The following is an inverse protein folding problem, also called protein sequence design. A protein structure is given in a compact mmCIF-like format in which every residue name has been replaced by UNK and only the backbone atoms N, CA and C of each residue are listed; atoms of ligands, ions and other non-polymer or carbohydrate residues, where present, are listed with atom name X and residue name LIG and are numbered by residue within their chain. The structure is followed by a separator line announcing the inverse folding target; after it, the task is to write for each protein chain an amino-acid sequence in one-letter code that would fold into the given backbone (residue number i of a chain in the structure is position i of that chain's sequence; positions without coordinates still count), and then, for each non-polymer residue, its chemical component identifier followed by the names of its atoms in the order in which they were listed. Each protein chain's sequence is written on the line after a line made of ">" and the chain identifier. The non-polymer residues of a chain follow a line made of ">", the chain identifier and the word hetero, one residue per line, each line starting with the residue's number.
data_IF_051239019078
#
_entry.id   IF_051239019078
#
_cell.length_a   1.000
_cell.length_b   1.000
_cell.length_c   1.000
_cell.angle_alpha   90.00
_cell.angle_beta   90.00
_cell.angle_gamma   90.00
#
_symmetry.space_group_name_H-M   'P 1'
#
loop_
_entity.id
_entity.type
_entity.pdbx_description
1 polymer ?
#
# COMPACT_ATOMS: atom_id res chain seq x y z
N UNK A 1 12.33 60.21 -24.36
CA UNK A 1 13.52 60.41 -24.14
C UNK A 1 14.09 60.80 -22.24
N UNK A 2 12.70 62.05 -22.15
CA UNK A 2 12.75 62.35 -20.99
C UNK A 2 13.24 61.44 -19.56
N UNK A 3 12.73 59.94 -20.08
CA UNK A 3 12.62 59.40 -18.50
C UNK A 3 14.25 59.02 -18.25
N UNK A 4 14.95 58.93 -19.37
CA UNK A 4 16.49 58.19 -18.99
C UNK A 4 17.60 58.94 -18.96
N UNK A 5 16.49 60.22 -19.02
CA UNK A 5 17.88 61.17 -18.49
C UNK A 5 17.81 61.14 -16.57
N UNK A 6 16.92 61.27 -15.85
CA UNK A 6 16.66 60.92 -15.05
C UNK A 6 17.29 59.83 -13.95
N UNK A 7 17.65 59.15 -14.85
CA UNK A 7 18.22 58.12 -13.80
C UNK A 7 20.30 57.81 -14.24
N UNK A 8 20.98 59.00 -14.16
CA UNK A 8 22.23 59.15 -14.44
C UNK A 8 22.62 59.54 -12.87
N UNK A 9 21.29 60.63 -12.15
CA UNK A 9 21.76 61.38 -11.00
C UNK A 9 21.79 59.97 -9.80
N UNK A 10 22.44 60.25 -8.35
CA UNK A 10 22.17 59.48 -7.17
C UNK A 10 20.73 59.08 -6.93
N UNK A 11 19.93 59.35 -6.95
CA UNK A 11 18.69 59.44 -6.98
C UNK A 11 18.10 58.34 -7.74
N UNK A 12 18.92 58.26 -9.13
CA UNK A 12 18.56 56.84 -9.90
C UNK A 12 19.33 55.77 -9.84
N UNK A 13 20.59 55.67 -8.71
CA UNK A 13 20.79 54.78 -8.64
C UNK A 13 20.63 54.04 -7.49
N UNK A 14 19.72 54.95 -6.55
CA UNK A 14 19.26 54.51 -5.35
C UNK A 14 18.23 53.54 -6.03
N UNK A 15 17.45 54.20 -6.61
CA UNK A 15 16.34 53.35 -6.76
C UNK A 15 15.74 51.89 -7.75
N UNK A 16 16.96 52.08 -8.50
CA UNK A 16 17.66 50.89 -9.04
C UNK A 16 18.46 49.48 -8.17
N UNK A 17 19.12 50.38 -7.22
CA UNK A 17 19.58 49.08 -5.90
C UNK A 17 18.23 49.09 -5.36
N UNK A 18 17.26 49.64 -4.81
CA UNK A 18 15.60 49.28 -4.37
C UNK A 18 15.38 48.05 -5.20
N UNK A 19 15.09 48.20 -6.46
CA UNK A 19 14.33 47.94 -7.34
C UNK A 19 15.11 46.19 -7.55
N UNK A 20 16.26 46.15 -7.67
CA UNK A 20 17.04 45.13 -7.22
C UNK A 20 16.79 44.29 -6.17
N UNK A 21 16.96 44.79 -5.46
CA UNK A 21 16.60 44.09 -4.11
C UNK A 21 15.27 43.77 -3.29
N UNK A 22 13.83 44.24 -4.15
CA UNK A 22 12.47 43.80 -4.04
C UNK A 22 12.70 42.49 -5.22
N UNK A 23 13.17 42.48 -5.93
CA UNK A 23 12.97 41.38 -7.40
C UNK A 23 14.02 40.39 -6.83
N UNK A 24 15.35 40.45 -6.14
CA UNK A 24 15.56 39.52 -5.04
C UNK A 24 14.81 38.40 -4.07
N UNK A 25 14.16 39.29 -3.51
CA UNK A 25 13.61 39.16 -2.38
C UNK A 25 12.20 38.28 -2.97
N UNK A 26 11.98 38.59 -4.09
CA UNK A 26 10.68 37.87 -4.76
C UNK A 26 11.34 36.95 -5.03
N UNK A 27 12.40 36.61 -5.82
CA UNK A 27 12.89 35.59 -6.44
C UNK A 27 13.21 34.52 -5.01
N UNK A 28 13.94 34.87 -3.90
CA UNK A 28 14.04 34.12 -2.80
C UNK A 28 12.97 33.68 -1.95
N UNK A 29 11.90 34.31 -2.11
CA UNK A 29 10.71 34.09 -1.69
C UNK A 29 9.96 33.08 -2.15
N UNK A 30 10.21 32.87 -3.96
CA UNK A 30 9.80 32.27 -5.12
C UNK A 30 9.95 31.03 -4.38
N UNK A 31 11.18 30.46 -4.39
CA UNK A 31 12.54 29.78 -4.52
C UNK A 31 12.00 28.64 -2.80
N UNK A 32 11.58 29.96 -1.62
CA UNK A 32 11.12 29.16 -0.25
C UNK A 32 9.69 28.29 -0.49
N UNK A 33 9.29 29.02 -1.47
CA UNK A 33 7.90 28.47 -1.40
C UNK A 33 7.06 26.63 -2.59
N UNK A 34 8.61 26.84 -3.06
CA UNK A 34 8.86 25.77 -3.75
C UNK A 34 8.98 24.29 -3.20
N UNK A 35 8.22 23.34 -3.32
CA UNK A 35 8.35 22.13 -2.48
C UNK A 35 8.83 20.84 -3.64
N UNK A 36 9.70 20.67 -3.28
CA UNK A 36 10.17 18.99 -4.23
C UNK A 36 9.88 18.15 -4.11
N UNK A 37 9.13 17.23 -4.71
CA UNK A 37 8.59 16.12 -4.15
C UNK A 37 9.90 15.07 -4.42
N UNK A 38 10.05 14.51 -3.00
CA UNK A 38 11.38 13.23 -2.80
C UNK A 38 10.44 11.75 -3.89
N UNK A 39 11.82 10.95 -4.17
CA UNK A 39 11.67 10.01 -5.36
C UNK A 39 10.36 9.27 -3.99
N UNK A 40 9.39 8.09 -4.86
CA UNK A 40 8.70 7.39 -3.99
C UNK A 40 7.40 8.38 -3.61
N UNK A 41 7.60 9.32 -3.41
CA UNK A 41 6.34 9.98 -2.23
C UNK A 41 5.36 11.10 -3.12
N UNK A 42 4.53 11.66 -2.52
CA UNK A 42 3.23 12.62 -3.05
C UNK A 42 3.45 13.64 -2.15
N UNK A 43 3.55 14.98 -2.68
CA UNK A 43 3.08 16.19 -2.00
C UNK A 43 1.55 16.36 -2.32
N UNK A 44 0.70 16.75 -1.15
CA UNK A 44 -0.38 16.85 -1.18
C UNK A 44 -0.52 18.42 -0.25
N UNK A 45 -1.15 19.01 -1.40
CA UNK A 45 -1.42 20.58 -0.90
C UNK A 45 -2.96 20.72 -0.62
N UNK A 46 -3.52 21.29 0.22
CA UNK A 46 -4.49 21.81 0.29
C UNK A 46 -5.17 23.00 0.81
N UNK A 47 -5.84 23.73 0.72
CA UNK A 47 -6.31 25.29 1.02
C UNK A 47 -6.40 25.72 0.18
N UNK A 48 -6.13 27.26 -0.01
CA UNK A 48 -6.99 27.95 -1.21
C UNK A 48 -6.26 27.46 -2.84
N UNK A 49 -7.31 27.42 -3.65
CA UNK A 49 -7.49 26.70 -5.18
C UNK A 49 -7.49 25.15 -5.08
N UNK A 50 -8.12 24.39 -3.66
CA UNK A 50 -8.51 23.08 -3.67
C UNK A 50 -6.86 22.01 -3.50
N UNK A 51 -7.50 21.14 -3.51
CA UNK A 51 -6.55 19.64 -3.22
C UNK A 51 -6.04 19.92 -4.44
N UNK A 52 -4.33 19.87 -4.54
CA UNK A 52 -3.77 19.39 -5.77
C UNK A 52 -2.07 18.57 -5.00
N UNK A 53 -2.35 17.05 -6.06
CA UNK A 53 -0.82 16.26 -6.09
C UNK A 53 0.21 16.63 -6.60
N UNK A 54 1.11 16.51 -6.23
CA UNK A 54 2.76 16.68 -6.98
C UNK A 54 2.74 15.39 -6.59
N UNK A 55 3.53 14.44 -7.43
CA UNK A 55 4.01 13.24 -7.56
C UNK A 55 5.63 13.26 -8.01
N UNK A 56 6.18 13.64 -9.27
CA UNK A 56 7.13 13.97 -9.85
C UNK A 56 8.00 15.18 -9.91
N UNK A 57 6.73 16.23 -10.01
CA UNK A 57 7.25 17.55 -10.20
C UNK A 57 7.16 18.34 -8.89
N UNK A 58 7.85 19.78 -8.36
CA UNK A 58 7.21 20.46 -7.32
C UNK A 58 6.50 21.04 -7.53
N UNK A 59 5.63 21.69 -6.38
CA UNK A 59 4.84 22.19 -6.05
C UNK A 59 5.04 23.52 -5.28
N UNK A 60 4.37 24.41 -5.66
CA UNK A 60 4.78 25.75 -4.91
C UNK A 60 3.38 26.07 -3.94
N UNK A 61 3.55 25.70 -2.55
CA UNK A 61 3.00 26.10 -1.03
C UNK A 61 3.35 27.73 -0.61
N UNK A 62 1.62 28.31 -0.63
CA UNK A 62 2.08 29.78 0.18
C UNK A 62 1.62 29.36 1.59
N UNK A 63 2.93 29.48 2.59
CA UNK A 63 2.76 29.85 3.40
C UNK A 63 1.55 30.57 4.14
N UNK A 64 0.87 29.90 4.92
CA UNK A 64 -0.14 30.92 5.87
C UNK A 64 -2.17 30.81 5.42
N UNK A 65 -1.58 30.25 4.23
CA UNK A 65 -3.28 30.25 3.36
C UNK A 65 -3.21 28.75 2.59
N UNK A 66 -2.16 27.80 2.44
CA UNK A 66 -1.90 26.38 2.00
C UNK A 66 -1.18 25.45 2.65
N UNK A 67 -2.01 24.56 2.85
CA UNK A 67 -0.99 23.72 3.84
C UNK A 67 -0.57 22.18 3.27
N UNK A 68 0.72 21.40 2.96
CA UNK A 68 0.63 20.10 2.37
C UNK A 68 1.33 19.56 3.23
N UNK A 69 0.96 17.94 3.19
CA UNK A 69 1.66 16.77 3.32
C UNK A 69 2.13 15.86 2.93
N UNK A 70 3.41 14.77 3.27
CA UNK A 70 3.78 14.15 2.56
C UNK A 70 3.05 12.67 2.55
N UNK A 71 2.68 12.35 1.75
CA UNK A 71 2.22 10.47 1.55
C UNK A 71 3.56 9.92 0.79
N UNK A 72 3.64 8.61 1.80
CA UNK A 72 5.04 7.96 1.12
C UNK A 72 4.15 7.03 0.00
N UNK A 73 4.27 6.25 -1.50
CA UNK A 73 4.08 5.73 -2.20
C UNK A 73 4.59 4.46 -2.01
N UNK A 74 5.31 3.81 -1.47
CA UNK A 74 6.19 2.88 -1.45
C UNK A 74 5.42 1.29 -1.35
N UNK A 75 5.59 0.38 -1.58
CA UNK A 75 5.10 -0.93 -1.51
C UNK A 75 5.23 -1.07 -0.01
N UNK A 76 4.23 -1.83 0.84
CA UNK A 76 4.22 -1.94 2.13
C UNK A 76 3.72 -3.57 2.32
N UNK A 77 4.34 -4.22 3.11
CA UNK A 77 4.29 -5.46 3.26
C UNK A 77 3.08 -5.82 4.86
N UNK A 78 1.72 -6.53 3.81
CA UNK A 78 0.97 -6.94 4.85
C UNK A 78 0.87 -8.59 4.95
N UNK A 79 1.34 -9.06 6.23
CA UNK A 79 1.29 -10.30 6.77
C UNK A 79 -0.28 -10.97 7.56
N UNK A 80 -0.65 -12.27 6.98
CA UNK A 80 -1.43 -13.03 7.07
C UNK A 80 -1.38 -14.26 7.59
N UNK A 81 -1.38 -14.14 8.53
CA UNK A 81 -0.95 -16.27 9.09
C UNK A 81 -2.44 -16.79 9.31
N UNK A 82 -2.44 -17.90 9.31
CA UNK A 82 -3.53 -18.77 9.56
C UNK A 82 -2.83 -20.31 10.07
N UNK A 83 -2.98 -20.17 11.23
CA UNK A 83 -2.21 -21.95 11.93
C UNK A 83 -2.89 -22.01 13.24
N UNK A 84 -2.77 -23.22 13.16
CA UNK A 84 -3.36 -24.28 14.34
C UNK A 84 -5.04 -24.74 13.66
N UNK A 85 -5.42 -24.02 15.03
CA UNK A 85 -7.26 -24.50 14.67
C UNK A 85 -7.72 -23.04 13.81
N UNK A 86 -6.95 -21.88 13.42
CA UNK A 86 -7.26 -21.01 12.71
C UNK A 86 -6.69 -21.61 11.09
N UNK A 87 -6.18 -22.03 10.94
CA UNK A 87 -5.32 -22.98 9.90
C UNK A 87 -6.19 -22.81 8.50
N UNK A 88 -5.89 -22.67 7.73
CA UNK A 88 -6.50 -22.65 6.12
C UNK A 88 -7.28 -24.69 5.88
N UNK A 89 -8.66 -24.66 5.60
CA UNK A 89 -9.31 -25.64 5.54
C UNK A 89 -9.25 -25.90 3.98
N UNK A 90 -8.51 -26.48 3.47
CA UNK A 90 -8.41 -27.03 1.62
C UNK A 90 -9.71 -27.57 1.37
N UNK A 91 -9.83 -27.85 0.14
CA UNK A 91 -10.95 -28.87 -0.41
C UNK A 91 -11.39 -30.30 0.09
N UNK A 92 -10.17 -30.52 0.28
CA UNK A 92 -9.62 -31.99 0.76
C UNK A 92 -10.16 -32.29 2.10
N UNK A 93 -10.54 -31.35 3.00
CA UNK A 93 -11.04 -30.78 4.63
C UNK A 93 -9.49 -31.14 5.24
N UNK A 94 -7.95 -31.26 4.47
CA UNK A 94 -6.89 -31.03 5.72
C UNK A 94 -6.92 -29.42 5.86
N UNK A 95 -6.56 -29.64 7.17
CA UNK A 95 -5.99 -27.98 7.34
C UNK A 95 -4.79 -28.10 7.36
N UNK A 96 -4.42 -26.38 7.07
CA UNK A 96 -2.87 -26.30 6.41
C UNK A 96 -2.49 -24.87 7.23
N UNK A 97 -1.42 -24.88 7.90
CA UNK A 97 -0.59 -24.17 8.52
C UNK A 97 -0.24 -23.18 7.66
N UNK A 98 -0.52 -21.69 7.19
CA UNK A 98 -0.17 -20.70 6.08
C UNK A 98 -0.11 -19.80 6.45
N UNK A 99 1.07 -18.78 6.08
CA UNK A 99 1.80 -17.77 5.93
C UNK A 99 1.19 -16.85 4.92
N UNK A 100 0.71 -15.79 4.11
CA UNK A 100 1.09 -15.24 3.17
C UNK A 100 1.05 -13.79 3.18
N UNK A 101 2.19 -13.31 2.43
CA UNK A 101 2.81 -11.83 2.98
C UNK A 101 2.05 -11.18 1.37
N UNK A 102 0.88 -10.19 1.35
CA UNK A 102 0.71 -9.58 0.75
C UNK A 102 1.49 -8.01 0.02
N UNK A 103 1.62 -7.80 -1.04
CA UNK A 103 2.55 -6.61 -0.82
C UNK A 103 1.49 -5.59 -1.56
N UNK A 104 1.05 -4.52 -1.22
CA UNK A 104 0.42 -3.71 -1.63
C UNK A 104 0.82 -2.27 -1.41
N UNK A 105 0.73 -1.52 -2.38
CA UNK A 105 1.11 -0.09 -2.15
C UNK A 105 -0.18 1.22 -2.84
N UNK A 106 -0.14 2.68 -2.40
CA UNK A 106 -1.07 3.27 -3.10
C UNK A 106 -0.65 3.75 -4.38
N UNK A 107 -1.86 3.42 -5.31
CA UNK A 107 -2.02 3.93 -6.93
C UNK A 107 -1.25 5.50 -6.90
N UNK A 108 -0.50 5.14 -8.18
CA UNK A 108 0.49 6.80 -8.37
C UNK A 108 -0.70 7.50 -8.92
N UNK A 109 -2.12 7.48 -9.30
CA UNK A 109 -3.05 8.21 -10.14
C UNK A 109 -3.53 8.82 -9.17
N UNK A 110 -3.23 10.24 -9.72
CA UNK A 110 -3.56 11.63 -8.79
C UNK A 110 -5.39 11.41 -7.80
N UNK A 111 -6.04 10.71 -8.71
CA UNK A 111 -7.61 10.12 -8.06
C UNK A 111 -7.33 9.78 -6.80
N UNK A 112 -6.55 8.37 -7.18
CA UNK A 112 -6.64 7.41 -6.34
C UNK A 112 -5.70 7.98 -4.60
N UNK A 113 -4.75 8.80 -4.67
CA UNK A 113 -3.50 9.22 -3.91
C UNK A 113 -4.67 10.89 -3.36
N UNK A 114 -5.77 11.14 -4.41
CA UNK A 114 -6.47 12.37 -3.03
C UNK A 114 -7.07 11.76 -2.33
N UNK A 115 -8.02 10.41 -3.27
CA UNK A 115 -9.14 9.54 -2.18
C UNK A 115 -8.76 9.12 -0.54
N UNK A 116 -7.33 7.90 -1.22
CA UNK A 116 -6.52 7.64 0.30
C UNK A 116 -6.28 8.87 0.88
N UNK A 117 -5.91 10.16 0.99
CA UNK A 117 -5.39 11.18 1.44
C UNK A 117 -6.72 11.66 2.13
N UNK A 118 -8.15 11.46 1.85
CA UNK A 118 -9.07 12.56 2.13
C UNK A 118 -9.72 11.06 3.26
N UNK A 119 -9.81 9.77 3.22
CA UNK A 119 -10.33 8.49 3.81
C UNK A 119 -9.80 7.95 5.14
N UNK A 120 -8.21 8.18 4.66
CA UNK A 120 -7.20 7.68 5.34
C UNK A 120 -6.30 8.91 6.42
N UNK A 121 -5.88 9.67 5.35
CA UNK A 121 -4.75 10.42 5.98
C UNK A 121 -3.42 10.56 5.24
N UNK A 122 -2.76 11.28 5.10
CA UNK A 122 -1.03 11.04 4.29
C UNK A 122 -0.80 10.02 5.63
N UNK A 123 -0.12 10.49 6.68
CA UNK A 123 0.62 9.63 7.88
C UNK A 123 -0.07 8.33 7.91
N UNK A 124 -1.17 8.13 8.28
CA UNK A 124 -2.34 6.77 8.07
C UNK A 124 -1.79 5.83 7.29
N UNK A 125 -2.18 6.62 6.36
CA UNK A 125 -2.09 5.96 4.97
C UNK A 125 -0.96 4.81 4.12
N UNK A 126 0.24 4.81 4.99
CA UNK A 126 1.67 4.72 4.39
C UNK A 126 2.00 3.46 5.86
N UNK A 127 1.25 3.69 6.98
CA UNK A 127 1.51 2.86 8.11
C UNK A 127 0.71 1.61 7.96
N UNK A 128 1.82 0.40 8.76
CA UNK A 128 1.73 -0.70 8.09
C UNK A 128 0.28 -1.44 9.06
N UNK A 129 0.68 -1.01 10.22
CA UNK A 129 -0.13 -1.13 11.43
C UNK A 129 -1.79 -0.82 10.97
N UNK A 130 -2.11 0.33 10.22
CA UNK A 130 -3.06 0.75 9.77
C UNK A 130 -3.63 -0.21 8.46
N UNK A 131 -2.87 -0.64 7.69
CA UNK A 131 -2.73 -1.17 6.65
C UNK A 131 -3.67 -2.68 7.26
N UNK A 132 -2.67 -3.45 7.98
CA UNK A 132 -3.27 -4.46 8.49
C UNK A 132 -4.47 -4.30 8.80
N UNK A 133 -4.90 -3.31 9.43
CA UNK A 133 -6.17 -3.33 10.09
C UNK A 133 -7.33 -2.87 8.95
N UNK A 134 -7.02 -2.48 7.92
CA UNK A 134 -7.75 -2.27 6.92
C UNK A 134 -8.03 -3.43 6.06
N UNK A 135 -7.42 -3.97 5.70
CA UNK A 135 -6.92 -5.35 5.16
C UNK A 135 -7.27 -6.92 5.18
N UNK A 136 -6.68 -6.79 6.82
CA UNK A 136 -6.64 -7.88 7.33
C UNK A 136 -7.75 -9.24 7.12
N UNK A 137 -8.78 -8.33 6.95
CA UNK A 137 -10.62 -8.99 6.81
C UNK A 137 -10.41 -9.38 6.04
N UNK A 138 -10.29 -8.71 4.50
CA UNK A 138 -10.62 -8.92 3.35
C UNK A 138 -9.70 -9.80 2.80
N UNK A 139 -8.02 -9.75 3.25
CA UNK A 139 -6.50 -11.11 2.49
C UNK A 139 -7.20 -12.10 3.32
N UNK A 140 -7.82 -12.08 4.45
CA UNK A 140 -8.18 -13.51 5.14
C UNK A 140 -9.48 -14.73 4.45
N UNK A 141 -10.19 -13.66 4.34
CA UNK A 141 -11.28 -14.00 3.81
C UNK A 141 -11.26 -14.41 1.62
N UNK A 142 -10.06 -13.62 0.98
CA UNK A 142 -9.79 -14.20 -0.07
C UNK A 142 -8.97 -15.57 -0.08
N UNK A 143 -7.83 -15.78 1.12
CA UNK A 143 -7.29 -17.19 1.44
C UNK A 143 -8.12 -17.88 1.74
N UNK A 144 -9.25 -18.19 2.35
CA UNK A 144 -10.13 -19.02 3.07
C UNK A 144 -10.92 -19.39 2.01
N UNK A 145 -11.19 -18.33 1.29
CA UNK A 145 -12.13 -18.78 -0.05
C UNK A 145 -11.41 -19.46 -1.09
N UNK A 146 -9.64 -19.09 -1.53
CA UNK A 146 -9.02 -19.84 -2.61
C UNK A 146 -9.18 -21.23 -2.07
N UNK A 147 -8.25 -21.36 -0.87
CA UNK A 147 -8.42 -22.33 -0.07
C UNK A 147 -8.78 -23.47 -0.46
N UNK A 148 -10.04 -23.08 -0.47
CA UNK A 148 -11.18 -24.76 -0.50
C UNK A 148 -11.52 -24.80 -2.10
N UNK A 149 -10.33 -23.96 -3.15
CA UNK A 149 -10.73 -24.81 -4.50
C UNK A 149 -9.54 -25.67 -4.39
N UNK A 150 -8.38 -26.00 -3.52
CA UNK A 150 -7.26 -26.52 -3.82
C UNK A 150 -7.16 -27.79 -2.74
N UNK A 151 -6.52 -29.04 -3.62
CA UNK A 151 -6.61 -30.24 -2.02
C UNK A 151 -4.98 -29.63 -1.49
N UNK A 152 -4.94 -30.29 -0.36
CA UNK A 152 -3.54 -29.68 0.24
C UNK A 152 -2.01 -29.64 -0.67
N UNK A 153 -1.96 -31.16 -1.55
CA UNK A 153 -1.19 -31.71 -2.01
C UNK A 153 -0.87 -30.36 -3.10
N UNK A 154 -2.27 -30.72 -3.75
CA UNK A 154 -2.35 -29.52 -5.01
C UNK A 154 -1.68 -28.31 -4.66
N UNK A 155 -2.40 -27.38 -3.28
CA UNK A 155 -1.81 -26.13 -3.19
C UNK A 155 -0.47 -26.46 -3.09
N UNK A 156 0.42 -27.11 -2.15
CA UNK A 156 1.67 -27.15 -2.02
C UNK A 156 2.37 -27.30 -3.35
N UNK A 157 1.96 -28.07 -4.48
CA UNK A 157 2.95 -27.95 -5.83
C UNK A 157 2.55 -26.82 -6.70
N UNK A 158 1.56 -26.33 -6.37
CA UNK A 158 0.80 -25.36 -7.46
C UNK A 158 0.87 -23.76 -6.75
N UNK A 159 1.89 -23.63 -5.68
CA UNK A 159 1.62 -22.39 -5.32
C UNK A 159 1.60 -21.20 -6.26
N UNK A 160 2.14 -20.80 -7.64
CA UNK A 160 1.66 -19.85 -8.34
C UNK A 160 0.17 -19.57 -8.90
N UNK A 161 -0.49 -20.72 -8.89
CA UNK A 161 -1.76 -20.83 -9.25
C UNK A 161 -2.45 -20.29 -8.41
N UNK A 162 -2.19 -20.99 -6.91
CA UNK A 162 -2.78 -20.15 -5.87
C UNK A 162 -2.70 -18.54 -5.78
N UNK A 163 -1.38 -18.10 -5.49
CA UNK A 163 -1.00 -17.01 -5.82
C UNK A 163 -1.95 -16.15 -6.97
N UNK A 164 -1.82 -16.41 -8.13
CA UNK A 164 -2.65 -15.82 -9.04
C UNK A 164 -4.44 -15.73 -8.91
N UNK A 165 -4.62 -17.00 -8.20
CA UNK A 165 -6.20 -17.02 -8.08
C UNK A 165 -6.73 -16.28 -6.78
N UNK A 166 -5.76 -15.91 -5.45
CA UNK A 166 -5.94 -15.20 -4.72
C UNK A 166 -5.81 -13.49 -5.00
N UNK A 167 -5.08 -12.85 -6.08
CA UNK A 167 -4.95 -11.81 -6.42
C UNK A 167 -6.59 -11.51 -7.34
N UNK A 168 -6.88 -12.48 -8.03
CA UNK A 168 -8.36 -12.79 -8.65
C UNK A 168 -9.50 -12.16 -7.57
N UNK A 169 -9.20 -13.07 -6.82
CA UNK A 169 -10.45 -13.19 -5.53
C UNK A 169 -10.40 -11.68 -4.56
N UNK A 170 -9.15 -10.81 -4.92
CA UNK A 170 -9.00 -9.81 -4.02
C UNK A 170 -9.40 -8.59 -4.95
N UNK A 171 -9.11 -9.02 -5.79
CA UNK A 171 -9.12 -7.56 -7.15
C UNK A 171 -8.11 -6.46 -7.18
N UNK A 172 -7.75 -6.13 -8.23
CA UNK A 172 -6.39 -5.07 -8.56
C UNK A 172 -6.65 -3.71 -7.71
N UNK A 173 -8.05 -3.43 -7.89
CA UNK A 173 -8.17 -2.13 -6.41
C UNK A 173 -8.65 -2.55 -5.30
N UNK A 174 -8.13 -1.75 -4.27
CA UNK A 174 -8.58 -1.82 -2.93
C UNK A 174 -8.65 -0.41 -2.68
N UNK A 175 -9.69 0.45 -3.21
CA UNK A 175 -9.81 2.11 -2.90
C UNK A 175 -9.03 3.22 -2.88
N UNK A 176 -8.26 2.70 -4.47
CA UNK A 176 -7.14 3.75 -4.37
C UNK A 176 -5.65 2.85 -3.76
N UNK A 177 -5.49 1.89 -3.46
CA UNK A 177 -4.44 0.54 -3.04
C UNK A 177 -4.75 -0.20 -4.23
N UNK A 178 -3.33 -0.69 -4.78
CA UNK A 178 -3.12 -1.36 -5.61
C UNK A 178 -2.23 -2.82 -5.05
N UNK A 179 -2.67 -4.21 -5.26
CA UNK A 179 -2.07 -5.23 -4.92
C UNK A 179 -1.51 -5.49 -5.77
N UNK A 180 0.10 -5.32 -5.58
CA UNK A 180 1.28 -5.96 -6.54
C UNK A 180 1.51 -7.49 -6.67
N UNK A 181 1.60 -7.94 -5.80
CA UNK A 181 1.85 -9.01 -5.45
C UNK A 181 1.04 -9.96 -4.33
N UNK A 182 1.34 -11.27 -4.34
CA UNK A 182 0.83 -12.44 -3.15
C UNK A 182 1.30 -13.41 -3.52
N UNK A 183 2.41 -13.81 -2.27
CA UNK A 183 3.17 -14.65 -1.66
C UNK A 183 3.07 -15.60 -0.81
N UNK A 184 2.80 -17.02 -0.89
CA UNK A 184 3.15 -18.10 0.32
C UNK A 184 4.31 -17.95 1.04
N UNK A 185 4.54 -17.70 1.93
CA UNK A 185 5.73 -17.26 2.66
C UNK A 185 6.09 -19.23 3.46
N UNK A 186 4.93 -19.16 4.25
CA UNK A 186 5.18 -20.88 4.61
C UNK A 186 3.61 -21.66 4.26
N UNK A 187 4.06 -23.09 4.24
CA UNK A 187 2.41 -23.64 4.24
C UNK A 187 3.22 -25.19 4.46
N UNK A 188 2.20 -25.71 5.33
CA UNK A 188 2.49 -27.16 5.80
C UNK A 188 1.42 -27.58 6.37
N UNK A 189 0.76 -28.84 6.38
CA UNK A 189 -0.41 -29.18 7.32
C UNK A 189 0.05 -29.15 8.72
N UNK A 190 -1.47 -28.68 9.27
CA UNK A 190 -1.59 -28.47 10.67
C UNK A 190 -1.41 -29.74 11.27
N UNK A 191 -0.43 -29.58 12.43
CA UNK A 191 -0.90 -30.64 13.68
C UNK A 191 -2.03 -31.45 14.03
N UNK A 192 -2.24 -32.87 14.03
CA UNK A 192 -3.46 -33.64 14.26
C UNK A 192 -3.62 -32.88 15.60
N UNK A 193 -2.86 -33.09 16.59
CA UNK A 193 -3.50 -32.06 18.05
C UNK A 193 -4.13 -30.97 18.27
N UNK A 194 -3.77 -30.01 17.13
CA UNK A 194 -4.85 -28.81 17.28
C UNK A 194 -6.45 -29.21 16.19
N UNK A 195 -6.13 -30.57 15.74
CA UNK A 195 -7.91 -31.14 15.26
C UNK A 195 -8.73 -31.42 16.32
N UNK A 196 -9.99 -31.12 15.59
CA UNK A 196 -11.34 -31.58 16.76
C UNK A 196 -11.58 -32.82 15.99
N UNK A 197 -11.78 -34.09 17.18
CA UNK A 197 -12.32 -34.93 16.37
C UNK A 197 -13.97 -34.96 16.35
N UNK A 198 -14.37 -34.34 16.90
CA UNK A 198 -15.76 -33.33 17.16
C UNK A 198 -16.47 -32.56 15.93
N UNK A 199 -15.53 -32.11 15.42
CA UNK A 199 -15.57 -30.81 13.84
C UNK A 199 -15.73 -32.02 13.28
N UNK A 200 -17.12 -32.34 12.02
CA UNK A 200 -17.28 -33.04 11.20
C UNK A 200 -15.83 -32.40 10.16
N UNK A 201 -15.17 -30.99 9.71
CA UNK A 201 -14.43 -31.27 9.18
C UNK A 201 -13.24 -31.79 8.89
N UNK A 202 -12.77 -31.32 10.02
CA UNK A 202 -11.67 -32.03 11.33
C UNK A 202 -11.53 -33.82 10.88
N UNK A 203 -12.80 -34.16 11.66
CA UNK A 203 -12.62 -35.62 11.25
C UNK A 203 -12.29 -36.29 9.61
N UNK A 204 -12.99 -35.81 8.78
CA UNK A 204 -12.76 -35.93 7.85
C UNK A 204 -11.00 -35.75 6.82
N UNK A 205 -10.96 -34.62 7.74
CA UNK A 205 -9.57 -34.13 7.59
C UNK A 205 -8.81 -34.89 7.79
N UNK A 206 -8.74 -35.77 8.96
CA UNK A 206 -7.71 -36.75 10.07
C UNK A 206 -8.15 -38.15 9.17
N UNK A 207 -8.89 -38.38 8.71
CA UNK A 207 -8.74 -39.42 7.70
C UNK A 207 -7.95 -39.30 6.75
N UNK A 208 -8.51 -38.36 5.90
CA UNK A 208 -7.64 -37.92 4.88
C UNK A 208 -6.26 -38.23 5.03
N UNK A 209 -5.63 -37.47 6.30
CA UNK A 209 -4.32 -37.12 5.98
C UNK A 209 -4.05 -39.18 6.68
N UNK A 210 -4.72 -39.35 7.44
CA UNK A 210 -4.35 -41.13 8.14
C UNK A 210 -3.98 -42.34 6.51
N UNK A 211 -5.34 -41.67 5.36
CA UNK A 211 -5.29 -42.53 4.43
C UNK A 211 -3.92 -42.45 3.76
N UNK A 212 -3.84 -41.14 3.08
CA UNK A 212 -2.65 -40.54 2.21
C UNK A 212 -1.00 -41.20 2.86
N UNK A 213 -1.21 -40.81 4.59
CA UNK A 213 0.20 -41.42 5.17
C UNK A 213 0.43 -42.72 5.13
N UNK A 214 -0.61 -43.77 4.98
CA UNK A 214 -0.60 -45.11 5.12
C UNK A 214 -0.53 -45.45 3.91
N UNK A 215 -0.84 -45.09 2.57
CA UNK A 215 -0.36 -45.12 1.19
C UNK A 215 1.04 -44.85 0.97
N UNK A 216 1.63 -43.57 1.54
CA UNK A 216 2.99 -43.47 1.50
C UNK A 216 4.05 -44.17 2.20
N UNK A 217 3.30 -45.40 2.92
CA UNK A 217 4.65 -45.94 4.11
C UNK A 217 4.80 -47.30 3.43
N UNK A 218 3.56 -47.48 2.51
CA UNK A 218 3.60 -49.25 2.00
C UNK A 218 3.91 -48.83 0.97
N UNK A 219 4.72 -48.10 -0.03
CA UNK A 219 5.61 -47.34 -1.30
C UNK A 219 7.07 -47.54 -0.90
#
# INVERSE_FOLDING_TARGET
>A
MILLQNLSGPLGWAVLGISLLVIFGLIVMLISWYKKVPQGKAIIRTGVGGTKVAIENGIIVVPGIQMYEVMDLSVRTIEISRMKEDGLICKDNIRADTKVVFFVRINKEVADIKKVAQSIGCQRASDTATLRELFEAKFSEAIKTVGKRFDFVELYDSREKFNSEIQNAIGLNLNGYILEDASIDYLEQTDISYLKENNILDAEGIKKITELTAQQKVK
#
